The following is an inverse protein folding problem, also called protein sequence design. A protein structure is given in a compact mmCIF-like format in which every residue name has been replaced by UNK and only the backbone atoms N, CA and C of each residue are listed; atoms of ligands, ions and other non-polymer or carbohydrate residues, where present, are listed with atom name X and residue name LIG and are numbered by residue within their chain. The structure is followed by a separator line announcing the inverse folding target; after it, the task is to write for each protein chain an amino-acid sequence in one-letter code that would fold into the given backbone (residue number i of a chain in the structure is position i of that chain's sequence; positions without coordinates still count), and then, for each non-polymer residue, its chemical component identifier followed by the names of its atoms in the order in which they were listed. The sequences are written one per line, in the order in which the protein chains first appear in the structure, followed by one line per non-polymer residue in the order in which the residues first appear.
data_IF_474383005155
#
_entry.id   IF_474383005155
#
_cell.length_a   1.000
_cell.length_b   1.000
_cell.length_c   1.000
_cell.angle_alpha   90.00
_cell.angle_beta   90.00
_cell.angle_gamma   90.00
#
_symmetry.space_group_name_H-M   'P 1'
#
loop_
_entity.id
_entity.type
_entity.pdbx_description
1 polymer ?
#
# COMPACT_ATOMS: atom_id res chain seq x y z
N UNK A 1 -38.94 -44.06 30.56
CA UNK A 1 -37.99 -44.13 29.80
C UNK A 1 -37.65 -42.16 29.43
N UNK A 2 -36.90 -41.61 30.32
CA UNK A 2 -35.31 -41.68 29.64
C UNK A 2 -35.29 -41.28 27.95
N UNK A 3 -35.66 -40.24 27.28
CA UNK A 3 -34.28 -39.34 27.65
C UNK A 3 -34.52 -37.73 27.28
N UNK A 4 -33.85 -37.09 27.72
CA UNK A 4 -33.45 -35.89 26.71
C UNK A 4 -32.16 -35.67 26.73
N UNK A 5 -31.62 -35.54 25.48
CA UNK A 5 -30.95 -33.83 25.26
C UNK A 5 -30.71 -33.81 24.02
N UNK A 6 -30.65 -32.82 23.34
CA UNK A 6 -30.47 -31.87 22.03
C UNK A 6 -29.35 -32.04 22.11
N UNK A 7 -28.26 -32.33 20.70
CA UNK A 7 -27.27 -31.66 20.06
C UNK A 7 -27.48 -31.54 18.80
N UNK A 8 -27.43 -29.96 18.34
CA UNK A 8 -27.21 -29.14 17.78
C UNK A 8 -26.10 -29.07 17.05
N UNK A 9 -25.47 -29.97 16.46
CA UNK A 9 -23.82 -29.46 15.74
C UNK A 9 -23.96 -28.24 15.29
N UNK A 10 -23.53 -27.20 15.56
CA UNK A 10 -23.18 -25.74 14.57
C UNK A 10 -22.00 -26.22 14.53
N UNK A 11 -21.72 -27.08 13.14
CA UNK A 11 -20.69 -26.40 12.34
C UNK A 11 -20.15 -25.07 11.76
N UNK A 12 -19.50 -24.36 12.65
CA UNK A 12 -18.72 -23.33 12.42
C UNK A 12 -17.53 -23.48 11.89
N UNK A 13 -18.00 -23.77 10.56
CA UNK A 13 -16.49 -23.63 9.75
C UNK A 13 -15.73 -22.05 9.86
N UNK A 14 -15.13 -22.23 10.87
CA UNK A 14 -14.54 -20.61 10.88
C UNK A 14 -13.24 -20.61 9.45
N UNK A 15 -13.97 -19.55 8.76
CA UNK A 15 -12.94 -19.55 7.63
C UNK A 15 -12.07 -18.79 8.34
N UNK A 16 -11.28 -19.08 8.81
CA UNK A 16 -9.42 -18.90 9.43
C UNK A 16 -9.14 -17.89 7.42
N UNK A 17 -9.56 -16.62 7.35
CA UNK A 17 -8.70 -15.59 6.56
C UNK A 17 -7.32 -15.97 7.03
N UNK A 18 -6.20 -16.29 6.38
CA UNK A 18 -5.23 -16.31 6.58
C UNK A 18 -4.13 -15.22 6.58
N UNK A 19 -4.33 -14.15 8.02
CA UNK A 19 -3.46 -12.71 7.45
C UNK A 19 -2.27 -13.13 7.45
N UNK A 20 -2.02 -12.85 6.27
CA UNK A 20 -0.68 -12.59 5.70
C UNK A 20 0.13 -12.01 6.72
N UNK A 21 0.88 -12.89 7.47
CA UNK A 21 1.61 -11.92 8.56
C UNK A 21 3.04 -11.52 7.41
N UNK A 22 2.89 -10.37 7.02
CA UNK A 22 4.03 -9.51 6.61
C UNK A 22 5.34 -9.74 7.68
N UNK A 23 5.96 -10.19 6.79
CA UNK A 23 7.52 -10.53 7.70
C UNK A 23 7.95 -9.03 8.10
N UNK A 24 8.84 -9.09 9.07
CA UNK A 24 8.67 -7.83 9.09
C UNK A 24 10.36 -7.72 8.94
N UNK A 25 11.26 -8.50 8.32
CA UNK A 25 12.59 -8.86 7.92
C UNK A 25 12.44 -8.01 6.33
N UNK A 26 11.19 -8.23 5.76
CA UNK A 26 10.87 -7.18 4.53
C UNK A 26 10.27 -5.63 4.66
N UNK A 27 10.10 -5.58 5.99
CA UNK A 27 9.55 -4.26 6.18
C UNK A 27 10.98 -2.92 6.55
N UNK A 28 11.09 -1.76 5.61
CA UNK A 28 12.18 -0.96 5.97
C UNK A 28 11.38 0.49 6.12
N UNK A 29 11.51 1.05 7.57
CA UNK A 29 10.92 2.29 7.78
C UNK A 29 11.50 3.47 7.15
N UNK A 30 10.69 4.24 6.54
CA UNK A 30 10.92 5.40 5.64
C UNK A 30 10.39 6.70 5.85
N UNK A 31 9.63 6.75 7.46
CA UNK A 31 9.49 7.67 8.14
C UNK A 31 10.09 9.15 7.52
N UNK A 32 11.87 9.19 7.41
CA UNK A 32 12.16 10.39 7.40
C UNK A 32 12.03 10.89 6.31
N UNK A 33 11.93 10.27 5.36
CA UNK A 33 11.36 10.75 3.48
C UNK A 33 10.23 11.08 3.65
N UNK A 34 8.93 9.91 4.13
CA UNK A 34 7.71 10.02 4.02
C UNK A 34 7.02 9.32 5.71
N UNK A 35 6.72 10.59 6.59
CA UNK A 35 5.87 10.42 7.59
C UNK A 35 4.48 9.94 7.14
N UNK A 36 3.72 10.06 8.33
CA UNK A 36 2.52 10.05 8.33
C UNK A 36 1.42 11.02 8.04
N UNK A 37 2.05 12.24 7.83
CA UNK A 37 1.32 13.78 7.68
C UNK A 37 1.17 13.27 5.96
N UNK A 38 3.07 13.64 5.85
CA UNK A 38 3.20 13.46 4.02
C UNK A 38 2.03 12.68 3.20
N UNK A 39 1.98 11.49 3.79
CA UNK A 39 1.28 9.79 3.56
C UNK A 39 -0.18 9.83 3.02
N UNK A 40 -0.75 11.06 4.58
CA UNK A 40 -2.27 11.70 4.31
C UNK A 40 -2.44 12.47 3.31
N UNK A 41 -1.79 13.36 3.44
CA UNK A 41 -1.47 14.57 2.47
C UNK A 41 -1.84 14.10 1.01
N UNK A 42 -1.17 13.15 0.45
CA UNK A 42 -1.04 12.42 -0.90
C UNK A 42 -2.04 11.37 -1.04
N UNK A 43 -2.40 10.76 0.01
CA UNK A 43 -3.43 10.11 0.08
C UNK A 43 -4.86 11.02 -0.56
N UNK A 44 -5.04 11.85 0.18
CA UNK A 44 -6.09 12.77 -0.21
C UNK A 44 -6.36 13.38 -1.16
N UNK A 45 -4.81 13.60 -1.13
CA UNK A 45 -4.65 14.46 -3.10
C UNK A 45 -5.27 13.33 -4.16
N UNK A 46 -4.78 12.33 -4.04
CA UNK A 46 -5.06 11.35 -4.99
C UNK A 46 -6.67 11.08 -5.03
N UNK A 47 -7.13 10.80 -3.82
CA UNK A 47 -8.92 10.43 -3.28
C UNK A 47 -9.53 11.29 -4.16
N UNK A 48 -9.48 12.69 -3.94
CA UNK A 48 -9.77 14.07 -4.78
C UNK A 48 -9.83 14.39 -5.84
N UNK A 49 -8.44 14.41 -6.67
CA UNK A 49 -8.02 14.46 -7.83
C UNK A 49 -7.95 13.26 -8.93
N UNK A 50 -7.69 12.32 -8.43
CA UNK A 50 -7.51 11.05 -9.01
C UNK A 50 -8.66 10.62 -9.89
N UNK A 51 -8.23 9.85 -10.69
CA UNK A 51 -9.27 8.29 -11.03
C UNK A 51 -9.47 7.62 -10.59
N UNK A 52 -10.36 6.67 -11.34
CA UNK A 52 -9.88 5.10 -10.85
C UNK A 52 -9.68 3.95 -12.08
N UNK A 53 -8.76 3.25 -11.49
CA UNK A 53 -7.89 2.43 -12.39
C UNK A 53 -7.63 1.00 -11.45
N UNK A 54 -7.76 0.13 -12.41
CA UNK A 54 -7.42 -1.62 -11.67
C UNK A 54 -5.81 -2.11 -11.72
N UNK A 55 -5.31 -1.94 -10.51
CA UNK A 55 -3.90 -1.91 -11.00
C UNK A 55 -3.51 -3.72 -10.97
N UNK A 56 -4.43 -4.44 -10.31
CA UNK A 56 -4.10 -5.71 -9.95
C UNK A 56 -5.35 -6.64 -10.10
N UNK A 57 -5.62 -7.96 -10.29
CA UNK A 57 -6.76 -8.91 -10.40
C UNK A 57 -7.72 -8.27 -8.63
N UNK A 58 -6.70 -8.68 -7.32
CA UNK A 58 -7.25 -8.62 -5.88
C UNK A 58 -7.76 -7.34 -6.22
N UNK A 59 -6.99 -6.20 -6.44
CA UNK A 59 -7.76 -4.47 -6.12
C UNK A 59 -8.11 -3.78 -7.63
N UNK A 60 -9.47 -4.33 -8.08
CA UNK A 60 -9.93 -3.89 -8.82
C UNK A 60 -10.54 -2.27 -8.61
N UNK A 61 -10.98 -0.96 -9.68
CA UNK A 61 -11.55 0.09 -9.21
C UNK A 61 -10.73 0.81 -8.07
N UNK A 62 -9.27 1.25 -8.09
CA UNK A 62 -8.42 2.09 -6.84
C UNK A 62 -8.69 3.20 -7.16
N UNK A 63 -8.17 4.36 -6.05
CA UNK A 63 -7.86 5.68 -6.82
C UNK A 63 -6.44 5.66 -7.05
N UNK A 64 -6.21 6.09 -7.99
CA UNK A 64 -5.00 6.05 -8.85
C UNK A 64 -4.67 7.84 -9.55
N UNK A 65 -3.50 8.01 -9.51
CA UNK A 65 -3.11 9.43 -10.23
C UNK A 65 -2.27 8.84 -10.92
N UNK A 66 -1.77 9.33 -12.29
CA UNK A 66 -0.99 9.40 -13.57
C UNK A 66 -0.47 10.89 -12.94
N UNK A 67 1.18 10.57 -13.14
CA UNK A 67 1.81 11.84 -12.38
C UNK A 67 2.80 11.52 -14.18
N UNK A 68 2.32 12.23 -15.28
CA UNK A 68 3.14 12.39 -16.63
C UNK A 68 4.49 12.92 -17.01
N UNK A 69 4.46 13.84 -16.04
CA UNK A 69 6.14 14.30 -15.54
C UNK A 69 6.75 13.35 -15.89
N UNK A 70 6.63 12.94 -14.84
CA UNK A 70 7.61 11.28 -14.34
C UNK A 70 7.70 10.25 -15.55
N UNK A 71 6.36 10.41 -16.03
CA UNK A 71 5.98 8.72 -16.13
C UNK A 71 5.54 7.78 -15.21
N UNK A 72 4.63 8.09 -14.06
CA UNK A 72 4.00 7.41 -12.79
C UNK A 72 2.73 7.24 -12.62
N UNK A 73 2.60 5.78 -12.58
CA UNK A 73 1.05 5.16 -11.91
C UNK A 73 1.65 5.79 -10.56
N UNK A 74 0.36 6.24 -9.97
CA UNK A 74 0.12 6.30 -8.13
C UNK A 74 -1.01 5.46 -7.76
N UNK A 75 -0.81 4.09 -6.85
CA UNK A 75 -2.28 3.31 -7.09
C UNK A 75 -2.71 3.11 -5.49
N UNK A 76 -3.77 3.76 -4.80
CA UNK A 76 -3.83 3.66 -3.12
C UNK A 76 -4.78 2.08 -3.09
N UNK A 77 -4.13 1.27 -2.68
CA UNK A 77 -5.11 -0.12 -2.51
C UNK A 77 -5.79 0.12 -0.68
N UNK A 78 -6.50 -0.95 -0.51
CA UNK A 78 -6.86 -1.04 0.98
C UNK A 78 -6.09 -1.72 1.69
N UNK A 79 -5.60 -2.07 2.48
CA UNK A 79 -5.17 -3.08 3.50
C UNK A 79 -6.17 -4.32 3.84
N UNK A 80 -6.81 -4.20 3.42
CA UNK A 80 -7.96 -5.53 3.38
C UNK A 80 -8.95 -5.21 2.55
N UNK A 81 -9.03 -6.50 1.67
CA UNK A 81 -9.81 -7.36 0.49
C UNK A 81 -10.99 -7.28 0.62
N UNK A 82 -12.00 -7.01 2.01
CA UNK A 82 -12.84 -7.23 2.21
C UNK A 82 -13.82 -7.15 1.20
N UNK A 83 -15.00 -7.76 0.96
CA UNK A 83 -15.93 -7.41 0.12
C UNK A 83 -17.23 -6.13 0.23
N UNK A 84 -16.63 -5.59 0.87
CA UNK A 84 -17.54 -4.18 1.32
C UNK A 84 -16.44 -3.49 0.48
N UNK A 85 -16.98 -2.23 0.04
CA UNK A 85 -16.23 -0.73 -0.32
C UNK A 85 -15.69 -0.59 0.56
N UNK A 86 -14.68 -0.02 0.17
CA UNK A 86 -13.25 0.63 0.88
C UNK A 86 -13.89 2.07 1.67
N UNK A 87 -13.38 2.49 2.60
CA UNK A 87 -13.60 4.20 3.00
C UNK A 87 -12.19 4.78 3.16
N UNK A 88 -12.18 5.76 2.75
CA UNK A 88 -11.02 6.55 2.41
C UNK A 88 -9.67 6.31 3.14
N UNK A 89 -9.98 6.32 4.51
CA UNK A 89 -8.85 5.79 5.45
C UNK A 89 -8.77 4.05 5.27
N UNK A 90 -9.14 3.21 4.65
CA UNK A 90 -8.91 2.37 4.69
C UNK A 90 -7.83 1.91 3.28
N UNK A 91 -7.67 3.18 2.66
CA UNK A 91 -6.72 3.11 1.46
C UNK A 91 -5.11 3.57 2.24
N UNK A 92 -4.50 2.31 2.88
CA UNK A 92 -3.47 2.21 3.80
C UNK A 92 -2.40 2.06 2.79
N UNK A 93 -2.53 0.93 1.84
CA UNK A 93 -0.98 1.12 0.93
C UNK A 93 -1.04 1.54 -0.85
N UNK A 94 -0.08 2.25 -1.18
CA UNK A 94 0.37 3.02 -2.22
C UNK A 94 1.25 2.33 -2.99
N UNK A 95 1.02 2.19 -4.37
CA UNK A 95 1.84 1.67 -5.22
C UNK A 95 2.47 2.37 -6.08
N UNK A 96 3.61 2.92 -6.64
CA UNK A 96 4.31 3.68 -7.06
C UNK A 96 5.08 3.06 -8.03
N UNK A 97 4.59 2.83 -9.35
CA UNK A 97 4.87 2.25 -10.80
C UNK A 97 5.06 3.29 -11.95
N UNK A 98 6.76 2.82 -12.62
CA UNK A 98 6.88 3.29 -13.66
C UNK A 98 6.07 2.86 -14.75
N UNK A 99 5.16 3.94 -15.55
CA UNK A 99 4.14 3.54 -16.68
C UNK A 99 5.20 3.33 -17.91
N UNK A 100 6.46 3.85 -18.03
CA UNK A 100 7.03 3.31 -19.10
C UNK A 100 8.92 3.80 -18.73
N UNK A 101 9.40 2.70 -18.94
CA UNK A 101 10.98 3.02 -19.23
C UNK A 101 11.93 1.66 -19.64
N UNK A 102 12.92 1.70 -19.57
CA UNK A 102 14.10 0.69 -19.60
C UNK A 102 14.42 -0.35 -18.74
N UNK A 103 13.97 0.03 -17.44
CA UNK A 103 14.19 -0.50 -16.11
C UNK A 103 13.01 -0.27 -15.57
N UNK A 104 11.57 -0.89 -15.48
CA UNK A 104 10.73 -0.76 -14.87
C UNK A 104 10.75 -1.23 -13.19
N UNK A 105 10.02 -0.32 -12.59
CA UNK A 105 9.94 -0.44 -10.74
C UNK A 105 8.89 -0.24 -10.18
N UNK A 106 8.55 -0.72 -8.99
CA UNK A 106 7.20 -0.78 -8.17
C UNK A 106 8.29 -0.55 -7.26
N UNK A 107 7.20 0.49 -6.69
CA UNK A 107 7.61 0.34 -4.40
C UNK A 107 5.85 0.20 -4.19
N UNK A 108 6.10 -0.36 -3.25
CA UNK A 108 5.14 -1.23 -2.04
C UNK A 108 5.09 -0.22 -0.63
N UNK A 109 4.25 1.15 -0.86
CA UNK A 109 4.66 1.65 0.49
C UNK A 109 3.39 1.25 1.12
N UNK A 110 3.59 0.98 2.59
CA UNK A 110 2.82 0.61 3.58
C UNK A 110 2.34 1.28 4.95
N UNK A 111 1.22 2.00 5.39
CA UNK A 111 0.75 2.51 6.82
C UNK A 111 0.62 2.08 7.61
N UNK A 112 1.06 1.72 8.50
CA UNK A 112 0.90 1.36 10.05
C UNK A 112 -0.65 2.08 10.64
N UNK A 113 -1.24 0.95 11.40
CA UNK A 113 -2.17 1.62 12.41
C UNK A 113 -1.25 2.68 13.82
N UNK A 114 -0.08 2.39 13.83
CA UNK A 114 0.91 2.62 14.34
C UNK A 114 1.80 4.23 13.68
N UNK A 115 1.37 4.78 12.70
CA UNK A 115 1.40 5.86 12.09
C UNK A 115 2.69 5.76 11.26
N UNK A 116 3.57 4.50 11.16
CA UNK A 116 4.52 4.31 10.50
C UNK A 116 4.40 4.19 9.35
N UNK A 117 5.49 4.44 8.60
CA UNK A 117 5.63 4.61 7.21
C UNK A 117 6.94 3.43 6.65
N UNK A 118 6.41 2.46 5.78
CA UNK A 118 7.51 1.48 5.33
C UNK A 118 7.31 1.10 3.65
N UNK A 119 8.49 0.98 3.28
CA UNK A 119 8.71 0.41 2.00
C UNK A 119 9.11 -1.33 2.42
N UNK A 120 8.09 -2.29 1.61
CA UNK A 120 8.09 -3.18 1.37
C UNK A 120 8.66 -3.97 0.04
N UNK A 121 9.72 -4.81 0.90
CA UNK A 121 11.16 -5.33 0.22
C UNK A 121 10.61 -7.24 -0.33
N UNK A 122 9.46 -7.47 -0.62
CA UNK A 122 8.89 -8.43 -1.16
C UNK A 122 10.36 -9.88 -1.35
N UNK A 123 10.92 -9.36 -2.30
CA UNK A 123 12.19 -10.14 -2.77
C UNK A 123 13.05 -10.02 -2.14
N UNK A 124 13.20 -9.50 -0.51
CA UNK A 124 14.72 -9.25 -0.17
C UNK A 124 16.13 -8.61 -0.50
N UNK A 125 15.42 -7.91 -1.75
CA UNK A 125 16.61 -7.46 -2.33
C UNK A 125 17.24 -6.07 -2.42
N UNK A 126 16.88 -5.58 -1.05
CA UNK A 126 17.17 -4.51 -0.80
C UNK A 126 18.23 -4.52 0.64
N UNK A 127 18.54 -6.46 1.12
CA UNK A 127 19.24 -6.83 1.90
C UNK A 127 20.55 -6.26 1.75
N UNK A 128 21.04 -6.03 0.94
CA UNK A 128 22.53 -5.26 0.46
C UNK A 128 22.38 -3.95 0.28
N UNK A 129 23.54 -2.98 1.12
CA UNK A 129 23.50 -2.14 1.60
C UNK A 129 23.16 -1.20 0.67
N UNK A 130 24.27 -0.97 -0.09
CA UNK A 130 24.83 -0.22 -0.99
C UNK A 130 23.64 -0.09 -2.21
N UNK A 131 22.72 -1.59 -2.71
CA UNK A 131 21.63 -1.59 -3.76
C UNK A 131 20.50 -0.67 -2.82
N UNK A 132 19.76 -0.79 -0.99
CA UNK A 132 19.20 -0.11 -0.30
C UNK A 132 19.68 0.81 -0.63
N UNK A 133 21.03 1.91 -0.40
CA UNK A 133 20.81 3.16 -0.51
C UNK A 133 20.73 3.76 -1.63
N UNK A 134 20.84 3.11 -3.27
CA UNK A 134 20.50 3.37 -4.19
C UNK A 134 19.00 3.60 -4.12
N UNK A 135 18.36 2.85 -3.66
CA UNK A 135 16.82 2.70 -4.22
C UNK A 135 15.98 3.64 -3.37
N UNK A 136 16.14 3.64 -1.94
CA UNK A 136 16.05 4.58 -1.02
C UNK A 136 16.50 5.60 -1.74
N UNK A 137 17.40 6.57 -2.40
CA UNK A 137 18.00 8.11 -2.89
C UNK A 137 16.71 7.73 -3.97
N UNK A 138 16.62 7.01 -5.07
CA UNK A 138 15.82 6.90 -6.09
C UNK A 138 14.40 7.29 -5.76
N UNK A 139 13.30 6.59 -4.74
CA UNK A 139 12.16 6.52 -4.23
C UNK A 139 12.13 8.04 -3.26
N UNK A 140 13.49 8.55 -2.35
CA UNK A 140 13.27 9.85 -1.71
C UNK A 140 12.93 11.13 -3.47
N UNK A 141 13.38 10.71 -3.93
CA UNK A 141 13.69 11.60 -5.03
C UNK A 141 12.28 11.64 -5.76
N UNK A 142 11.53 10.82 -6.33
CA UNK A 142 10.14 10.70 -6.44
C UNK A 142 9.28 10.81 -5.61
N UNK A 143 9.37 10.77 -4.45
CA UNK A 143 8.54 11.48 -3.44
C UNK A 143 8.77 12.79 -3.24
N UNK A 144 9.55 14.00 -3.43
CA UNK A 144 9.85 15.18 -3.32
C UNK A 144 9.01 15.28 -4.62
N UNK A 145 9.22 14.57 -5.81
CA UNK A 145 8.39 14.86 -7.12
C UNK A 145 6.85 15.28 -6.94
N UNK A 146 6.46 14.16 -6.73
CA UNK A 146 5.15 13.72 -5.80
C UNK A 146 4.80 14.97 -5.26
N UNK A 147 5.24 15.61 -4.15
CA UNK A 147 4.83 16.47 -3.12
C UNK A 147 4.49 17.43 -3.61
N UNK A 148 5.84 17.76 -4.79
CA UNK A 148 5.69 19.13 -5.16
C UNK A 148 4.86 19.03 -6.55
N UNK A 149 4.04 18.11 -7.16
CA UNK A 149 3.36 18.09 -8.10
C UNK A 149 2.22 18.35 -7.40
N UNK A 150 2.21 17.49 -6.25
CA UNK A 150 0.49 17.66 -5.47
C UNK A 150 0.23 19.23 -4.47
N UNK A 151 1.61 19.73 -4.87
CA UNK A 151 1.67 20.97 -3.59
C UNK A 151 1.33 21.04 -2.75
N UNK A 152 2.44 20.13 -1.92
CA UNK A 152 2.47 19.65 -0.67
C UNK A 152 3.65 20.30 0.23
N UNK A 153 4.89 21.11 -0.76
CA UNK A 153 5.74 21.70 -0.60
C UNK A 153 5.83 23.15 -0.34
N UNK A 154 5.94 24.03 0.65
CA UNK A 154 5.98 25.10 0.78
C UNK A 154 7.36 26.23 -0.30
#
# INVERSE_FOLDING_TARGET
MKYILVLMLGVFCSFLKAQEVTDSSMLIKINDMLNFYDFEEMRSFILKNGDRKTYCPNYTDNPHYEMNSDNLEIYMNPSSGTESKPKDLDYTIMYIVSNAGDTPFNYYLYLTNKRDVYLYDYNKYLSEESVRKSILAQLNSILISMKKEMKLLD
#
